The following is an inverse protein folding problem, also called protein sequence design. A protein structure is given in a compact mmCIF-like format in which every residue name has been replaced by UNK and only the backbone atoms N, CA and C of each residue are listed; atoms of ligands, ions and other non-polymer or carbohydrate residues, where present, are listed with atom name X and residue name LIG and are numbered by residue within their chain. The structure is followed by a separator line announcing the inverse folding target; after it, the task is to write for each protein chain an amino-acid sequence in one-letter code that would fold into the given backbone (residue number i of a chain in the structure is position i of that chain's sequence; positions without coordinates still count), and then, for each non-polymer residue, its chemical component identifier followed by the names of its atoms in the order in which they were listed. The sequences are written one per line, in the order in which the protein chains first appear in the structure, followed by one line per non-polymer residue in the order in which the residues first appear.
data_IF_796615799481
#
_entry.id   IF_796615799481
#
_cell.length_a   1.000
_cell.length_b   1.000
_cell.length_c   1.000
_cell.angle_alpha   90.00
_cell.angle_beta   90.00
_cell.angle_gamma   90.00
#
_symmetry.space_group_name_H-M   'P 1'
#
loop_
_entity.id
_entity.type
_entity.pdbx_description
1 polymer ?
#
# COMPACT_ATOMS: atom_id res chain seq x y z
N UNK A 1 -15.66 -5.80 8.02
CA UNK A 1 -15.68 -4.13 9.44
C UNK A 1 -16.69 -3.39 8.26
N UNK A 2 -16.40 -2.90 7.29
CA UNK A 2 -17.03 -1.98 6.81
C UNK A 2 -18.48 -2.32 6.18
N UNK A 3 -18.46 -3.72 5.58
CA UNK A 3 -19.68 -4.21 5.34
C UNK A 3 -20.82 -4.77 6.28
N UNK A 4 -20.60 -4.47 7.78
CA UNK A 4 -21.00 -4.62 8.65
C UNK A 4 -21.50 -3.42 9.54
N UNK A 5 -20.68 -2.42 9.28
CA UNK A 5 -21.70 -1.11 10.05
C UNK A 5 -20.38 -1.31 11.10
N UNK A 6 -19.39 -1.50 11.07
CA UNK A 6 -18.37 -1.73 12.49
C UNK A 6 -17.29 -1.33 12.52
N UNK A 7 -17.50 0.18 11.84
CA UNK A 7 -16.79 1.30 11.92
C UNK A 7 -16.78 2.63 11.91
N UNK A 8 -16.18 3.76 12.57
CA UNK A 8 -16.99 4.96 12.55
C UNK A 8 -16.95 5.49 11.28
N UNK A 9 -16.07 4.95 10.17
CA UNK A 9 -16.09 5.47 8.97
C UNK A 9 -15.65 4.71 7.73
N UNK A 10 -15.97 4.14 6.70
CA UNK A 10 -15.59 3.04 6.08
C UNK A 10 -14.23 3.15 5.42
N UNK A 11 -13.41 3.59 6.37
CA UNK A 11 -11.64 3.45 6.00
C UNK A 11 -10.94 3.12 6.42
N UNK A 12 -9.53 2.97 6.33
CA UNK A 12 -8.43 2.62 7.20
C UNK A 12 -7.50 3.82 6.51
N UNK A 13 -6.38 3.86 7.55
CA UNK A 13 -5.20 4.61 7.43
C UNK A 13 -3.91 3.79 7.38
N UNK A 14 -3.05 4.40 6.19
CA UNK A 14 -1.82 3.39 6.69
C UNK A 14 -0.70 4.44 6.50
N UNK A 15 0.09 4.38 7.64
CA UNK A 15 1.62 4.95 7.69
C UNK A 15 2.82 4.11 8.07
N UNK A 16 3.65 3.90 7.17
CA UNK A 16 4.73 3.50 6.84
C UNK A 16 6.24 4.17 7.06
N UNK A 17 6.46 4.45 7.88
CA UNK A 17 7.47 5.30 8.35
C UNK A 17 8.71 4.25 8.54
N UNK A 18 10.20 5.08 7.80
CA UNK A 18 11.39 4.23 7.38
C UNK A 18 11.80 3.49 8.02
N UNK A 19 11.86 4.02 9.61
CA UNK A 19 12.82 3.64 10.30
C UNK A 19 12.36 3.14 11.73
N UNK A 20 10.50 3.29 11.91
CA UNK A 20 9.98 3.15 13.23
C UNK A 20 8.79 2.09 12.78
N UNK A 21 8.49 1.67 14.19
CA UNK A 21 6.82 0.81 13.64
C UNK A 21 6.00 1.67 13.02
N UNK A 22 5.54 1.37 11.88
CA UNK A 22 4.17 1.83 11.27
C UNK A 22 2.66 1.97 12.05
N UNK A 23 1.96 2.57 11.50
CA UNK A 23 0.30 2.14 12.14
C UNK A 23 -0.93 2.05 10.88
N UNK A 24 -1.36 1.50 11.45
CA UNK A 24 -2.72 0.64 10.72
C UNK A 24 -4.00 1.31 11.49
N UNK A 25 -4.90 2.26 10.70
CA UNK A 25 -6.06 2.44 11.91
C UNK A 25 -7.07 2.25 10.58
N UNK A 26 -8.01 2.09 11.50
CA UNK A 26 -9.52 1.84 10.97
C UNK A 26 -10.63 2.32 11.42
N UNK A 27 -11.60 2.26 10.65
CA UNK A 27 -12.21 3.97 10.49
C UNK A 27 -11.99 5.06 11.00
N UNK A 28 -11.02 5.51 11.40
CA UNK A 28 -10.25 6.70 11.45
C UNK A 28 -9.14 7.15 10.99
N UNK A 29 -8.72 8.68 11.13
CA UNK A 29 -7.58 8.71 10.57
C UNK A 29 -6.59 9.05 11.88
N UNK A 30 -5.05 8.67 11.71
CA UNK A 30 -4.08 8.90 13.15
C UNK A 30 -4.07 10.17 12.78
N UNK A 31 -4.36 10.61 14.05
CA UNK A 31 -4.39 12.00 14.79
C UNK A 31 -2.60 12.61 15.17
N UNK A 32 -2.21 11.54 15.15
CA UNK A 32 -0.64 11.37 15.92
C UNK A 32 0.24 12.33 14.49
N UNK A 33 -0.46 11.51 13.40
CA UNK A 33 0.18 11.59 12.01
C UNK A 33 -0.45 12.67 11.26
N UNK A 34 -1.66 12.73 11.32
CA UNK A 34 -2.27 13.83 10.26
C UNK A 34 -2.71 15.20 11.42
N UNK A 35 -2.13 16.12 11.41
CA UNK A 35 -1.95 16.93 12.22
C UNK A 35 -2.78 17.93 11.95
N UNK A 36 -2.90 18.55 10.30
CA UNK A 36 -3.86 19.23 9.69
C UNK A 36 -4.47 18.64 8.34
N UNK A 37 -5.46 17.99 8.66
CA UNK A 37 -6.88 17.29 7.52
C UNK A 37 -7.15 17.72 6.41
N UNK A 38 -7.02 19.56 6.57
CA UNK A 38 -6.96 20.32 5.25
C UNK A 38 -5.68 19.85 3.90
N UNK A 39 -4.59 19.39 4.57
CA UNK A 39 -3.56 19.13 3.33
C UNK A 39 -3.95 17.85 2.79
N UNK A 40 -4.90 16.84 3.32
CA UNK A 40 -5.14 15.54 3.09
C UNK A 40 -5.61 15.82 1.49
N UNK A 41 -4.91 15.22 0.32
CA UNK A 41 -5.24 15.06 -0.57
C UNK A 41 -6.32 14.07 -1.34
N UNK A 42 -7.69 14.34 -2.02
CA UNK A 42 -8.82 13.45 -2.28
C UNK A 42 -8.51 13.10 -3.82
N UNK A 43 -8.62 11.21 -3.97
CA UNK A 43 -8.42 10.87 -5.19
C UNK A 43 -9.59 10.11 -5.50
N UNK A 44 -10.22 10.21 -6.73
CA UNK A 44 -10.96 9.27 -6.95
C UNK A 44 -10.42 7.93 -7.46
N UNK A 45 -11.26 6.69 -7.01
CA UNK A 45 -10.72 5.44 -7.13
C UNK A 45 -11.43 5.56 -8.78
N UNK A 46 -10.68 4.73 -9.77
CA UNK A 46 -10.99 4.14 -10.83
C UNK A 46 -11.45 2.94 -10.60
N UNK A 47 -12.81 2.85 -11.24
CA UNK A 47 -13.69 1.40 -11.11
C UNK A 47 -13.01 0.98 -12.52
N UNK A 48 -13.26 -0.82 -12.13
CA UNK A 48 -12.78 -1.56 -13.57
C UNK A 48 -14.33 -2.20 -14.21
N UNK A 49 -14.46 -1.82 -15.63
CA UNK A 49 -15.44 -3.15 -15.91
C UNK A 49 -14.91 -4.48 -15.73
N UNK A 50 -16.06 -5.47 -16.44
CA UNK A 50 -15.85 -6.59 -15.68
C UNK A 50 -15.07 -7.32 -16.90
N UNK A 51 -14.25 -8.84 -16.46
CA UNK A 51 -13.66 -9.33 -17.65
C UNK A 51 -14.60 -10.42 -18.83
N UNK A 52 -14.86 -10.10 -19.56
CA UNK A 52 -15.29 -10.31 -20.90
C UNK A 52 -17.21 -9.98 -20.41
N UNK A 53 -17.81 -11.71 -19.98
CA UNK A 53 -18.94 -11.06 -20.59
C UNK A 53 -19.51 -11.53 -18.85
N UNK A 54 -18.60 -11.48 -17.87
CA UNK A 54 -19.29 -11.92 -16.34
C UNK A 54 -20.29 -11.24 -15.68
N UNK A 55 -19.95 -10.10 -16.06
CA UNK A 55 -21.39 -8.93 -15.64
C UNK A 55 -21.53 -7.58 -16.52
N UNK A 56 -22.36 -6.62 -16.18
CA UNK A 56 -22.44 -5.44 -16.99
C UNK A 56 -22.56 -4.50 -15.85
N UNK A 57 -21.54 -4.95 -14.85
CA UNK A 57 -21.72 -3.71 -14.13
C UNK A 57 -19.89 -3.53 -13.92
N UNK A 58 -19.47 -2.01 -13.50
CA UNK A 58 -18.31 -1.69 -12.97
C UNK A 58 -18.02 -2.66 -11.44
N UNK A 59 -16.74 -2.33 -10.97
CA UNK A 59 -16.33 -2.80 -9.81
C UNK A 59 -15.10 -1.96 -9.51
N UNK A 60 -14.78 -1.72 -8.24
CA UNK A 60 -13.64 -1.54 -7.45
C UNK A 60 -12.94 -3.01 -7.07
N UNK A 61 -11.83 -3.12 -7.80
CA UNK A 61 -10.74 -4.51 -7.82
C UNK A 61 -9.36 -4.03 -7.18
N UNK A 62 -9.21 -2.38 -7.17
CA UNK A 62 -7.79 -2.46 -6.58
C UNK A 62 -7.73 -0.35 -6.46
N UNK A 63 -6.38 -0.27 -5.82
CA UNK A 63 -6.48 0.88 -5.05
C UNK A 63 -5.75 1.76 -6.54
N UNK A 64 -6.44 2.05 -7.63
CA UNK A 64 -6.06 3.10 -8.90
C UNK A 64 -6.59 3.96 -9.03
N UNK A 65 -5.64 4.79 -9.41
CA UNK A 65 -5.88 6.61 -9.46
C UNK A 65 -5.54 6.86 -10.70
N UNK A 66 -5.96 7.50 -10.99
CA UNK A 66 -5.59 8.40 -12.33
C UNK A 66 -4.36 9.57 -12.37
N UNK A 67 -3.43 9.62 -12.89
CA UNK A 67 -2.54 10.29 -12.89
C UNK A 67 -1.92 11.56 -14.20
N UNK A 68 -1.96 12.53 -13.45
CA UNK A 68 -2.06 13.56 -14.23
C UNK A 68 -0.31 13.81 -15.40
N UNK A 69 0.47 14.20 -14.24
CA UNK A 69 1.98 14.89 -14.51
C UNK A 69 2.96 14.11 -13.64
N UNK A 70 4.45 14.26 -14.47
CA UNK A 70 5.33 13.38 -13.20
C UNK A 70 6.42 14.53 -13.72
N UNK A 71 6.83 15.48 -12.52
CA UNK A 71 8.28 16.47 -12.88
C UNK A 71 10.17 16.18 -12.74
N UNK A 72 10.16 15.32 -13.43
CA UNK A 72 11.59 15.61 -13.17
C UNK A 72 12.60 16.83 -12.61
N UNK A 73 13.14 17.35 -11.66
CA UNK A 73 13.88 18.45 -10.89
C UNK A 73 13.17 19.49 -11.76
N UNK A 74 11.66 19.65 -11.59
CA UNK A 74 11.11 20.79 -11.78
C UNK A 74 10.32 20.70 -13.33
N UNK A 75 10.98 20.12 -13.80
CA UNK A 75 10.55 19.38 -15.44
C UNK A 75 9.70 18.55 -15.58
N UNK A 76 7.84 19.35 -16.13
CA UNK A 76 7.13 18.25 -16.10
C UNK A 76 7.21 17.06 -17.22
N UNK A 77 6.61 16.01 -17.45
CA UNK A 77 6.33 14.95 -18.22
C UNK A 77 4.86 14.65 -18.63
N UNK A 78 4.47 14.17 -19.27
CA UNK A 78 3.11 13.96 -19.30
C UNK A 78 3.31 12.17 -19.19
N UNK A 79 2.74 11.49 -18.47
CA UNK A 79 2.42 10.13 -18.60
C UNK A 79 2.20 9.50 -19.66
N UNK A 80 2.03 8.65 -19.87
CA UNK A 80 1.72 7.76 -21.94
C UNK A 80 0.60 7.16 -21.14
N UNK A 81 -0.38 6.68 -21.33
CA UNK A 81 -1.24 5.71 -20.86
C UNK A 81 -1.25 4.51 -22.17
N UNK A 82 -1.41 3.31 -21.51
CA UNK A 82 -1.13 2.09 -21.95
C UNK A 82 -2.24 2.00 -23.64
N UNK A 83 -2.99 2.53 -23.02
CA UNK A 83 -4.99 2.36 -23.85
C UNK A 83 -5.55 3.76 -23.90
N UNK A 84 -4.96 4.57 -24.22
CA UNK A 84 -5.48 6.32 -24.45
C UNK A 84 -6.79 6.38 -24.11
N UNK A 85 -7.26 5.43 -25.62
CA UNK A 85 -8.86 5.53 -25.95
C UNK A 85 -9.76 4.77 -24.77
N UNK A 86 -9.30 3.88 -24.10
CA UNK A 86 -10.14 3.25 -22.99
C UNK A 86 -10.11 3.84 -21.60
N UNK A 87 -8.87 4.81 -21.04
CA UNK A 87 -8.68 5.62 -20.17
C UNK A 87 -9.00 7.29 -20.07
N UNK A 88 -9.63 7.23 -21.17
CA UNK A 88 -9.93 9.16 -21.31
C UNK A 88 -8.51 9.63 -21.31
N UNK A 89 -7.53 9.05 -21.67
CA UNK A 89 -5.94 9.85 -22.09
C UNK A 89 -5.48 9.95 -20.66
N UNK A 90 -6.21 9.36 -19.38
CA UNK A 90 -4.99 9.40 -18.13
C UNK A 90 -4.51 7.95 -18.28
N UNK A 91 -3.09 8.24 -17.55
CA UNK A 91 -2.46 6.91 -17.20
C UNK A 91 -2.97 6.42 -15.67
N UNK A 92 -3.10 5.13 -15.52
CA UNK A 92 -3.26 5.08 -14.01
C UNK A 92 -2.33 4.24 -13.43
N UNK A 93 -2.44 4.69 -12.31
CA UNK A 93 -1.37 4.40 -10.74
C UNK A 93 -1.79 3.54 -10.11
N UNK A 94 -1.63 2.13 -9.41
CA UNK A 94 -2.19 1.42 -8.30
C UNK A 94 -0.97 1.73 -7.30
N UNK A 95 -1.93 1.83 -6.07
CA UNK A 95 -0.76 2.41 -5.02
C UNK A 95 -1.01 1.03 -4.56
N UNK A 96 0.29 0.32 -4.18
CA UNK A 96 0.54 -1.12 -3.65
C UNK A 96 1.23 -1.15 -2.24
N UNK A 97 1.08 -1.69 -1.43
CA UNK A 97 1.99 -1.63 -0.01
C UNK A 97 3.59 -2.94 -0.42
N UNK A 98 3.63 -3.40 -1.14
CA UNK A 98 4.60 -4.01 -1.78
C UNK A 98 5.70 -3.22 -2.75
N UNK A 99 7.29 -3.69 -2.61
CA UNK A 99 7.96 -2.93 -2.52
C UNK A 99 8.31 -2.30 -4.45
N UNK A 100 7.38 -2.62 -4.87
CA UNK A 100 7.94 -2.45 -6.35
C UNK A 100 7.37 -1.24 -6.76
N UNK A 101 7.96 0.24 -6.83
CA UNK A 101 7.70 1.45 -7.85
C UNK A 101 8.11 0.71 -9.58
N UNK A 102 7.06 0.59 -10.31
CA UNK A 102 6.98 -0.23 -11.47
C UNK A 102 6.83 1.19 -12.92
N UNK A 103 7.18 1.32 -13.48
CA UNK A 103 7.19 1.65 -15.30
C UNK A 103 6.52 1.01 -16.28
N UNK A 104 5.47 1.05 -16.77
CA UNK A 104 5.56 0.40 -18.23
C UNK A 104 5.96 1.37 -19.26
N UNK A 105 6.42 0.86 -20.49
CA UNK A 105 7.47 0.96 -21.18
C UNK A 105 7.36 2.15 -22.18
N UNK A 106 8.38 2.89 -22.22
CA UNK A 106 8.16 4.79 -22.68
C UNK A 106 9.09 5.94 -21.67
N UNK A 107 9.65 4.50 -20.77
CA UNK A 107 10.24 6.32 -20.12
C UNK A 107 11.34 5.33 -19.47
N UNK A 108 12.38 5.70 -20.25
CA UNK A 108 13.68 5.20 -19.86
C UNK A 108 14.46 6.72 -19.05
N UNK A 109 13.73 8.13 -18.86
CA UNK A 109 14.35 9.07 -19.02
C UNK A 109 14.02 9.77 -17.52
N UNK A 110 13.10 9.33 -16.75
CA UNK A 110 12.39 9.85 -15.63
C UNK A 110 12.91 9.37 -14.13
N UNK A 111 14.19 10.67 -13.99
CA UNK A 111 14.27 9.82 -12.62
C UNK A 111 14.31 11.82 -11.49
N UNK A 112 13.79 11.21 -10.47
CA UNK A 112 13.21 12.55 -9.48
C UNK A 112 12.25 13.15 -9.88
N UNK A 113 10.81 12.90 -9.84
CA UNK A 113 9.42 13.65 -10.01
C UNK A 113 8.84 13.47 -8.67
N UNK A 114 8.25 14.65 -8.96
CA UNK A 114 6.93 15.68 -8.14
C UNK A 114 5.65 14.93 -8.81
N UNK A 115 4.42 14.09 -8.39
CA UNK A 115 3.77 13.55 -8.73
C UNK A 115 2.21 14.43 -8.80
N UNK A 116 1.31 14.40 -9.64
CA UNK A 116 0.15 15.13 -9.52
C UNK A 116 -0.78 14.02 -9.46
N UNK A 117 -1.94 13.51 -9.26
CA UNK A 117 -2.97 12.81 -9.77
C UNK A 117 -3.75 13.75 -10.39
N UNK A 118 -5.12 13.38 -11.49
CA UNK A 118 -5.86 13.67 -11.66
C UNK A 118 -7.49 13.80 -11.47
N UNK A 119 -7.80 14.75 -11.40
CA UNK A 119 -9.40 15.74 -11.39
C UNK A 119 -9.67 17.02 -10.80
N UNK A 120 -10.98 17.04 -10.32
CA UNK A 120 -11.46 18.53 -10.55
C UNK A 120 -11.50 19.67 -9.59
N UNK A 121 -10.21 19.14 -8.18
CA UNK A 121 -9.75 20.21 -7.78
C UNK A 121 -8.39 20.08 -6.90
N UNK A 122 -7.60 19.75 -7.10
CA UNK A 122 -6.55 18.96 -6.64
C UNK A 122 -4.98 19.62 -7.19
N UNK A 123 -3.90 20.39 -6.10
CA UNK A 123 -2.69 20.65 -6.88
C UNK A 123 -1.38 20.79 -5.92
N UNK A 124 -1.87 19.56 -4.64
CA UNK A 124 -0.40 18.95 -4.29
C UNK A 124 0.55 18.23 -4.92
N UNK A 125 1.97 18.72 -4.77
CA UNK A 125 2.79 17.52 -5.20
C UNK A 125 3.04 16.71 -4.00
N UNK A 126 3.27 15.67 -4.94
CA UNK A 126 4.24 14.49 -3.89
C UNK A 126 5.73 14.78 -4.37
N UNK A 127 6.83 14.51 -3.35
CA UNK A 127 7.79 14.76 -3.95
C UNK A 127 8.44 13.43 -3.38
N UNK A 128 9.35 12.70 -3.79
CA UNK A 128 10.36 11.72 -2.99
C UNK A 128 11.63 12.39 -3.52
N UNK A 129 12.65 12.25 -2.07
CA UNK A 129 13.83 12.32 -2.08
C UNK A 129 14.22 11.40 -2.46
N UNK A 130 15.81 11.88 -2.95
CA UNK A 130 16.55 10.97 -3.05
C UNK A 130 16.97 9.65 -2.52
N UNK A 131 16.88 9.75 -0.80
CA UNK A 131 16.71 8.41 0.17
C UNK A 131 15.39 7.87 -0.10
N UNK A 132 14.20 8.24 -0.80
CA UNK A 132 13.27 7.78 -0.74
C UNK A 132 13.04 6.80 -1.92
N UNK A 133 13.09 7.17 -2.81
CA UNK A 133 13.80 6.08 -4.24
C UNK A 133 15.31 5.33 -4.02
N UNK A 134 16.38 5.70 -4.01
CA UNK A 134 17.62 4.92 -3.68
C UNK A 134 17.15 3.61 -3.02
N UNK A 135 18.08 2.60 -3.24
CA UNK A 135 17.98 1.36 -2.97
C UNK A 135 19.05 1.06 -2.38
N UNK A 136 20.60 1.74 -2.64
CA UNK A 136 21.58 2.27 -2.16
C UNK A 136 22.78 1.28 -3.13
N UNK A 137 24.37 1.64 -2.71
CA UNK A 137 25.11 1.64 -3.64
C UNK A 137 25.49 0.17 -3.87
N UNK A 138 26.08 0.01 -5.48
CA UNK A 138 26.13 -1.51 -5.64
C UNK A 138 27.79 -1.70 -5.12
N UNK A 139 28.02 -3.23 -4.98
CA UNK A 139 29.01 -3.48 -4.17
C UNK A 139 30.63 -3.64 -5.17
N UNK A 140 29.26 -3.70 -6.76
CA UNK A 140 30.72 -3.75 -7.73
C UNK A 140 31.04 -1.97 -7.71
N UNK A 141 29.92 -1.17 -8.13
CA UNK A 141 30.96 0.42 -7.93
C UNK A 141 29.91 1.13 -6.55
N UNK A 142 30.66 1.59 -5.56
CA UNK A 142 30.08 2.48 -4.57
C UNK A 142 29.75 3.88 -5.16
N UNK A 143 29.75 3.96 -6.42
CA UNK A 143 30.08 5.09 -7.09
C UNK A 143 28.51 5.16 -7.99
N UNK A 144 27.71 3.99 -8.14
CA UNK A 144 26.40 3.31 -9.02
C UNK A 144 25.36 2.87 -7.05
N UNK A 145 24.29 4.06 -7.14
CA UNK A 145 23.27 3.74 -6.05
C UNK A 145 22.42 2.89 -7.64
N UNK A 146 21.65 1.49 -6.83
CA UNK A 146 20.46 1.05 -7.31
C UNK A 146 19.43 1.87 -6.99
N UNK A 147 18.44 2.24 -7.72
CA UNK A 147 16.93 3.03 -7.51
C UNK A 147 15.55 1.91 -7.93
N UNK A 148 14.60 2.52 -7.45
CA UNK A 148 13.41 2.67 -7.34
C UNK A 148 13.18 3.73 -8.66
N UNK A 149 12.33 3.72 -9.38
CA UNK A 149 11.23 2.47 -10.40
C UNK A 149 12.30 1.34 -10.90
N UNK A 150 11.58 0.06 -11.35
CA UNK A 150 11.70 -0.48 -12.19
C UNK A 150 11.04 -0.63 -13.43
N UNK A 151 11.38 -0.39 -14.90
CA UNK A 151 10.58 -0.99 -16.08
C UNK A 151 9.77 -2.24 -15.59
N UNK A 152 8.56 -2.45 -16.28
CA UNK A 152 7.88 -3.82 -16.49
C UNK A 152 7.09 -3.99 -17.67
N UNK A 153 6.99 -4.97 -18.45
CA UNK A 153 6.24 -5.15 -19.88
C UNK A 153 4.66 -4.44 -19.19
N UNK A 154 3.82 -3.88 -20.71
CA UNK A 154 2.17 -3.25 -20.04
C UNK A 154 1.62 -4.98 -19.62
N UNK A 155 1.07 -4.29 -18.80
CA UNK A 155 -0.23 -5.19 -18.28
C UNK A 155 -1.78 -4.93 -19.73
N UNK A 156 -2.08 -5.84 -19.26
CA UNK A 156 -3.38 -6.21 -20.03
C UNK A 156 -4.74 -5.03 -19.15
N UNK A 157 -4.16 -5.17 -17.63
CA UNK A 157 -5.28 -4.23 -16.98
C UNK A 157 -5.45 -3.08 -17.44
N UNK A 158 -4.11 -2.10 -18.07
CA UNK A 158 -4.11 -0.60 -18.12
C UNK A 158 -3.70 -0.15 -16.89
N UNK A 159 -2.87 -0.67 -15.98
CA UNK A 159 -2.29 0.15 -15.05
C UNK A 159 -1.05 0.13 -15.68
N UNK A 160 -0.75 1.80 -15.54
CA UNK A 160 0.63 2.05 -16.24
C UNK A 160 1.91 2.20 -15.17
N UNK A 161 1.75 2.66 -13.91
CA UNK A 161 2.14 2.51 -12.65
C UNK A 161 1.80 2.07 -11.20
N UNK A 162 3.13 1.52 -10.96
CA UNK A 162 2.66 0.98 -9.90
C UNK A 162 3.37 2.21 -8.39
N UNK A 163 2.81 2.56 -7.68
CA UNK A 163 3.55 3.24 -6.24
C UNK A 163 3.60 2.31 -5.18
N UNK A 164 4.24 2.23 -4.91
CA UNK A 164 5.03 0.74 -3.83
C UNK A 164 5.15 1.68 -2.54
N UNK A 165 5.67 0.66 -1.55
CA UNK A 165 6.04 1.46 -0.32
C UNK A 165 7.29 2.36 -0.09
N UNK A 166 7.57 2.52 -1.39
CA UNK A 166 9.14 3.57 -1.46
C UNK A 166 8.12 4.93 -1.48
N UNK A 167 6.76 4.67 -2.49
CA UNK A 167 6.27 6.14 -2.48
C UNK A 167 5.14 6.24 -1.14
N UNK A 168 4.45 5.09 -0.49
CA UNK A 168 3.72 5.22 1.21
C UNK A 168 4.35 5.12 2.11
N UNK A 169 5.90 5.33 1.75
CA UNK A 169 7.08 5.83 2.88
C UNK A 169 6.76 7.43 2.88
N UNK A 170 6.18 8.01 2.03
CA UNK A 170 6.53 9.29 2.32
C UNK A 170 4.89 10.52 2.02
N UNK A 171 4.02 9.80 2.64
CA UNK A 171 3.00 10.17 2.35
C UNK A 171 1.78 9.26 3.76
N UNK A 172 1.04 9.73 4.54
CA UNK A 172 0.10 8.65 4.97
C UNK A 172 -0.93 8.52 4.31
N UNK A 173 -1.36 7.42 3.91
CA UNK A 173 -2.23 6.79 2.78
C UNK A 173 -3.67 6.37 3.36
N UNK A 174 -5.05 7.00 3.13
CA UNK A 174 -6.10 7.37 3.60
C UNK A 174 -7.07 6.72 2.66
N UNK A 175 -7.56 4.94 2.55
CA UNK A 175 -8.27 4.34 1.83
C UNK A 175 -9.86 3.80 2.27
N UNK A 176 -10.45 5.08 1.51
CA UNK A 176 -12.09 4.87 1.88
C UNK A 176 -12.47 3.95 0.77
N UNK A 177 -13.76 2.71 1.58
CA UNK A 177 -13.87 1.82 0.65
C UNK A 177 -15.50 2.06 0.12
N UNK A 178 -15.54 3.58 -0.02
CA UNK A 178 -16.97 4.08 -0.17
C UNK A 178 -18.01 3.56 0.27
N UNK A 179 -19.07 3.73 0.19
CA UNK A 179 -20.77 3.66 0.68
C UNK A 179 -20.97 3.25 -0.42
N UNK A 180 -22.41 1.89 -0.89
CA UNK A 180 -23.25 1.58 -1.43
C UNK A 180 -24.05 2.47 -1.89
N UNK A 181 -24.18 3.14 -3.18
CA UNK A 181 -25.12 3.78 -3.70
C UNK A 181 -24.97 5.36 -3.30
N UNK A 182 -24.51 6.02 -2.75
CA UNK A 182 -23.55 7.05 -1.76
C UNK A 182 -22.70 7.74 -1.92
N UNK A 183 -21.55 6.80 -2.11
CA UNK A 183 -20.26 7.47 -2.32
C UNK A 183 -19.17 6.77 -3.26
N UNK A 184 -18.47 7.21 -3.97
CA UNK A 184 -17.16 6.32 -4.69
C UNK A 184 -16.35 6.08 -3.68
N UNK A 185 -15.82 5.10 -3.85
CA UNK A 185 -14.46 4.65 -3.06
C UNK A 185 -13.28 5.87 -3.31
N UNK A 186 -12.15 6.26 -2.34
CA UNK A 186 -11.27 7.59 -2.43
C UNK A 186 -9.98 7.00 -1.98
N UNK A 187 -9.41 7.53 -2.21
CA UNK A 187 -7.64 7.83 -1.54
C UNK A 187 -7.10 8.95 -1.45
N UNK A 188 -7.46 9.58 0.21
CA UNK A 188 -6.48 10.15 0.42
C UNK A 188 -5.18 10.11 0.72
N UNK A 189 -4.52 11.00 0.16
CA UNK A 189 -3.14 11.36 0.56
C UNK A 189 -2.52 12.34 1.29
N UNK A 190 -1.74 12.18 2.32
CA UNK A 190 -1.85 13.33 3.68
C UNK A 190 0.37 13.26 3.24
N UNK A 191 1.12 14.55 3.16
CA UNK A 191 2.12 14.68 2.54
C UNK A 191 2.82 14.12 4.43
N UNK A 192 3.99 13.17 4.31
CA UNK A 192 4.88 13.55 5.72
C UNK A 192 5.81 14.41 5.40
N UNK A 193 6.15 14.48 4.64
CA UNK A 193 7.67 15.18 3.85
C UNK A 193 7.45 16.84 3.64
N UNK A 194 7.76 18.03 4.09
CA UNK A 194 7.53 19.14 3.05
C UNK A 194 8.23 19.20 1.92
N UNK A 195 6.93 19.79 0.88
CA UNK A 195 7.30 19.05 -0.55
C UNK A 195 8.31 20.63 -0.92
N UNK A 196 8.26 21.53 -0.29
CA UNK A 196 9.43 22.91 -0.75
C UNK A 196 10.36 22.53 0.38
N UNK A 197 10.87 21.29 0.69
CA UNK A 197 12.67 21.24 1.10
C UNK A 197 13.13 20.81 -0.29
N UNK A 198 14.58 21.65 0.03
CA UNK A 198 15.49 21.25 -0.91
C UNK A 198 15.44 20.43 -1.14
N UNK A 199 16.04 19.70 -2.49
CA UNK A 199 16.57 18.61 -2.72
C UNK A 199 17.54 18.04 -1.90
N UNK A 200 17.93 17.01 -1.50
CA UNK A 200 19.48 16.55 -0.62
C UNK A 200 20.44 16.25 -1.48
N UNK A 201 21.62 17.22 -1.09
CA UNK A 201 22.39 16.42 -1.37
C UNK A 201 23.19 14.99 -1.42
N UNK A 202 24.39 15.05 -2.58
CA UNK A 202 24.69 13.94 -2.55
C UNK A 202 25.32 13.56 -1.18
N UNK A 203 25.83 13.92 -0.44
CA UNK A 203 27.10 13.82 0.75
C UNK A 203 25.80 13.21 1.66
N UNK A 204 24.66 14.04 1.52
CA UNK A 204 24.00 13.32 3.29
C UNK A 204 22.70 12.00 2.27
N UNK A 205 22.87 11.92 1.32
CA UNK A 205 22.45 10.67 0.66
C UNK A 205 23.49 9.36 1.08
N UNK A 206 24.64 9.71 0.41
CA UNK A 206 26.22 9.19 1.15
C UNK A 206 26.09 8.75 2.54
N UNK A 207 25.81 9.53 3.68
CA UNK A 207 25.81 9.28 4.78
C UNK A 207 24.84 8.66 5.34
N UNK A 208 23.50 8.74 4.74
CA UNK A 208 22.37 7.89 4.88
C UNK A 208 22.99 6.49 4.65
N UNK A 209 22.93 6.02 3.47
CA UNK A 209 23.56 4.78 3.27
C UNK A 209 24.42 4.14 4.15
N UNK A 210 25.21 5.12 4.23
CA UNK A 210 26.89 4.74 5.11
C UNK A 210 26.27 4.24 6.57
N UNK A 211 25.30 4.85 7.21
CA UNK A 211 24.51 4.65 8.43
C UNK A 211 23.61 3.17 8.57
N UNK A 212 23.02 2.99 7.35
CA UNK A 212 22.42 2.00 7.01
C UNK A 212 22.52 0.76 6.94
N UNK A 213 24.25 0.76 6.36
CA UNK A 213 24.87 -0.01 5.82
C UNK A 213 24.67 -1.21 4.79
N UNK A 214 23.80 -0.49 3.75
CA UNK A 214 23.01 -0.93 2.44
C UNK A 214 23.65 -0.70 1.47
N UNK A 215 24.14 -2.08 1.15
CA UNK A 215 25.49 -2.74 0.09
C UNK A 215 24.23 -3.71 -0.97
N UNK A 216 24.08 -3.18 -1.93
CA UNK A 216 23.49 -4.23 -2.49
C UNK A 216 24.59 -5.10 -3.54
N UNK A 217 24.68 -6.50 -3.66
CA UNK A 217 25.13 -7.94 -4.15
C UNK A 217 25.06 -7.61 -5.68
N UNK A 218 25.53 -6.21 -6.26
CA UNK A 218 25.44 -6.69 -7.96
C UNK A 218 26.28 -6.00 -8.12
N UNK A 219 26.39 -6.20 -9.37
CA UNK A 219 27.58 -5.41 -10.50
C UNK A 219 27.09 -4.90 -11.51
N UNK A 220 26.84 -3.69 -11.63
CA UNK A 220 26.35 -3.33 -12.90
C UNK A 220 27.26 -3.48 -13.77
N UNK A 221 26.67 -3.37 -15.41
CA UNK A 221 27.63 -3.08 -16.47
C UNK A 221 27.75 -1.83 -16.86
N UNK A 222 28.98 -1.54 -16.79
CA UNK A 222 29.38 0.30 -16.99
C UNK A 222 28.99 0.50 -18.77
N UNK A 223 28.46 -0.16 -19.02
CA UNK A 223 27.18 0.21 -20.25
C UNK A 223 26.03 0.49 -20.59
N UNK A 224 24.96 1.07 -20.93
CA UNK A 224 23.55 1.28 -21.14
C UNK A 224 23.23 0.25 -21.52
N UNK A 225 21.77 -0.39 -20.63
CA UNK A 225 21.34 -1.51 -21.49
C UNK A 225 20.64 -0.40 -22.23
N UNK A 226 20.00 -1.31 -23.38
CA UNK A 226 19.13 -1.24 -24.31
C UNK A 226 18.00 -1.06 -24.04
N UNK A 227 16.63 0.51 -23.82
CA UNK A 227 15.76 0.11 -23.36
C UNK A 227 14.91 -1.20 -24.14
N UNK A 228 13.84 -2.05 -22.80
CA UNK A 228 13.42 -3.12 -23.71
C UNK A 228 11.94 -2.51 -24.13
N UNK A 229 12.17 -2.97 -25.59
CA UNK A 229 10.65 -2.75 -26.20
C UNK A 229 10.20 -3.08 -26.24
N UNK A 230 8.54 -3.57 -25.29
CA UNK A 230 7.51 -4.43 -25.19
C UNK A 230 6.48 -4.35 -26.10
N UNK A 231 5.47 -5.35 -26.29
CA UNK A 231 4.47 -4.63 -27.25
C UNK A 231 2.71 -4.49 -26.50
N UNK A 232 2.01 -4.09 -26.39
CA UNK A 232 1.26 -3.98 -25.78
C UNK A 232 0.14 -4.75 -26.07
N UNK A 233 -0.40 -5.54 -24.34
CA UNK A 233 -0.86 -6.42 -25.10
C UNK A 233 -2.48 -5.91 -25.32
N UNK A 234 -3.73 -6.82 -25.86
CA UNK A 234 -5.08 -6.76 -26.01
C UNK A 234 -5.57 -6.30 -24.26
N UNK A 235 -6.29 -5.24 -24.45
CA UNK A 235 -7.13 -4.95 -22.87
C UNK A 235 -7.84 -5.99 -22.60
N UNK A 236 -8.38 -6.76 -20.87
CA UNK A 236 -8.43 -7.32 -20.21
C UNK A 236 -10.08 -7.63 -20.16
N UNK A 237 -10.82 -5.85 -19.87
CA UNK A 237 -11.88 -5.68 -19.78
C UNK A 237 -12.52 -5.67 -20.76
N UNK A 238 -14.10 -5.37 -20.46
CA UNK A 238 -14.74 -5.29 -21.92
C UNK A 238 -15.29 -3.70 -21.51
N UNK A 239 -14.93 -3.10 -22.67
CA UNK A 239 -14.87 -1.63 -23.11
C UNK A 239 -16.39 -1.55 -23.63
N UNK A 240 -17.59 -1.98 -23.44
CA UNK A 240 -18.78 -2.03 -23.63
C UNK A 240 -19.49 -1.23 -22.26
N UNK A 241 -18.98 -1.45 -21.41
CA UNK A 241 -19.16 -1.72 -19.92
C UNK A 241 -18.59 0.28 -19.67
N UNK A 242 -19.25 0.91 -19.50
CA UNK A 242 -18.63 2.24 -18.79
C UNK A 242 -18.08 2.21 -17.68
N UNK A 243 -16.97 2.31 -17.21
CA UNK A 243 -16.12 2.36 -15.64
C UNK A 243 -15.52 3.86 -15.78
N UNK A 244 -16.08 4.56 -15.04
CA UNK A 244 -15.78 6.48 -15.10
C UNK A 244 -15.05 6.57 -13.34
N UNK A 245 -14.12 7.08 -13.21
CA UNK A 245 -13.57 7.66 -12.09
C UNK A 245 -14.42 8.29 -11.21
N UNK A 246 -14.92 7.88 -10.11
CA UNK A 246 -16.03 8.34 -9.07
C UNK A 246 -17.58 7.85 -9.23
N UNK A 247 -17.49 6.58 -10.19
CA UNK A 247 -18.42 6.13 -10.02
C UNK A 247 -19.43 5.46 -8.79
N UNK A 248 -20.81 5.53 -8.80
CA UNK A 248 -21.42 5.29 -7.55
C UNK A 248 -21.92 3.69 -7.67
N UNK A 249 -21.45 2.82 -6.79
CA UNK A 249 -21.87 1.39 -7.97
C UNK A 249 -22.99 1.57 -6.55
N UNK A 250 -23.58 0.14 -7.03
CA UNK A 250 -24.81 -0.19 -5.78
C UNK A 250 -24.57 -1.36 -4.92
N UNK A 251 -23.78 -1.95 -4.98
CA UNK A 251 -23.22 -3.37 -4.38
C UNK A 251 -21.55 -3.21 -3.71
N UNK A 252 -21.24 -3.91 -3.31
CA UNK A 252 -19.62 -4.19 -2.86
C UNK A 252 -18.72 -3.20 -1.97
N UNK A 253 -19.32 -2.44 -1.73
CA UNK A 253 -18.59 -1.28 -0.83
C UNK A 253 -18.91 -1.24 0.33
N UNK A 254 -19.46 -0.57 1.49
CA UNK A 254 -19.55 -0.21 3.07
C UNK A 254 -21.14 -0.28 2.75
N UNK A 255 -21.48 -0.60 3.58
CA UNK A 255 -23.19 -0.72 4.12
C UNK A 255 -23.75 1.05 3.71
N UNK A 256 -24.61 1.15 2.86
CA UNK A 256 -25.47 1.95 2.87
C UNK A 256 -26.35 3.07 4.46
N UNK A 257 -25.82 1.90 5.68
CA UNK A 257 -26.05 2.49 6.43
C UNK A 257 -25.35 4.06 6.98
N UNK A 258 -23.99 4.31 6.67
CA UNK A 258 -23.03 5.07 6.28
C UNK A 258 -23.38 6.50 6.01
N UNK A 259 -23.40 7.81 6.53
CA UNK A 259 -23.41 9.01 5.67
C UNK A 259 -22.26 9.77 4.94
N UNK A 260 -22.65 9.75 3.66
CA UNK A 260 -21.25 10.14 2.51
C UNK A 260 -20.70 11.47 3.26
N UNK A 261 -19.00 11.59 3.33
CA UNK A 261 -18.56 12.70 4.06
C UNK A 261 -17.66 13.44 2.82
N UNK A 262 -16.88 12.25 1.97
CA UNK A 262 -15.92 12.54 0.99
C UNK A 262 -16.70 12.95 -0.46
N UNK A 263 -18.29 12.20 -0.98
CA UNK A 263 -18.30 12.01 -2.39
C UNK A 263 -18.68 13.05 -2.57
N UNK A 264 -18.91 14.42 -1.91
CA UNK A 264 -19.30 15.81 -2.28
C UNK A 264 -18.51 16.53 -3.08
N UNK A 265 -19.09 17.49 -3.85
CA UNK A 265 -18.31 18.87 -4.14
C UNK A 265 -17.09 19.42 -3.31
N UNK A 266 -17.25 19.09 -1.95
CA UNK A 266 -16.61 19.70 -0.82
C UNK A 266 -16.52 18.69 -0.07
N UNK A 267 -15.64 17.80 0.16
CA UNK A 267 -15.32 16.73 1.01
C UNK A 267 -15.45 17.52 2.72
N UNK A 268 -16.02 17.37 3.48
CA UNK A 268 -15.86 17.30 4.92
C UNK A 268 -15.00 16.31 5.61
N UNK A 269 -13.81 16.70 5.20
CA UNK A 269 -13.19 15.86 6.01
C UNK A 269 -12.47 15.94 7.83
N UNK A 270 -13.30 17.23 8.22
CA UNK A 270 -13.30 17.57 9.51
C UNK A 270 -14.25 16.57 10.38
N UNK A 271 -15.37 15.83 9.74
CA UNK A 271 -16.22 15.15 10.24
C UNK A 271 -15.57 13.72 9.89
N UNK A 272 -14.67 13.34 9.32
CA UNK A 272 -14.12 11.92 9.58
C UNK A 272 -13.43 11.89 11.27
N UNK A 273 -13.35 10.57 11.75
CA UNK A 273 -13.01 10.46 12.95
C UNK A 273 -11.06 10.32 13.26
N UNK A 274 -11.07 10.82 14.01
CA UNK A 274 -9.74 11.32 14.32
C UNK A 274 -9.06 10.18 15.51
N UNK A 275 -8.48 9.04 15.10
CA UNK A 275 -7.76 8.18 16.78
C UNK A 275 -6.25 8.69 16.69
N UNK A 276 -5.85 9.12 18.16
CA UNK A 276 -4.89 9.31 18.39
C UNK A 276 -4.25 7.88 19.32
N UNK A 277 -3.42 7.19 18.88
CA UNK A 277 -2.84 6.28 20.14
C UNK A 277 -1.98 6.81 20.87
N UNK A 278 -3.47 6.30 22.55
CA UNK A 278 -2.38 6.54 23.54
C UNK A 278 -0.79 6.64 23.71
N UNK A 279 -0.36 6.91 24.03
CA UNK A 279 1.64 7.27 23.61
C UNK A 279 1.99 5.90 24.40
N UNK A 280 2.84 4.97 23.39
CA UNK A 280 2.80 3.45 24.37
C UNK A 280 4.55 3.92 25.47
N UNK A 281 4.59 4.96 25.46
CA UNK A 281 5.72 5.35 26.75
C UNK A 281 5.49 6.68 27.40
N UNK A 282 4.69 7.06 28.66
CA UNK A 282 4.87 8.25 29.30
C UNK A 282 6.28 8.28 30.15
N UNK A 283 6.72 9.10 30.52
CA UNK A 283 8.07 9.21 31.18
C UNK A 283 8.03 10.59 32.18
N UNK A 284 7.41 9.56 33.36
CA UNK A 284 7.20 10.75 34.82
C UNK A 284 8.41 11.31 34.95
N UNK A 285 8.90 12.38 34.79
CA UNK A 285 10.15 12.76 35.82
C UNK A 285 9.57 13.85 37.05
N UNK A 286 9.77 12.63 38.46
CA UNK A 286 9.17 13.58 39.55
C UNK A 286 10.16 14.16 40.57
N UNK A 287 10.59 15.29 40.68
CA UNK A 287 11.76 15.77 41.39
C UNK A 287 10.97 16.18 42.87
N UNK A 288 11.20 15.36 44.21
CA UNK A 288 11.09 15.44 45.28
C UNK A 288 11.58 16.74 45.94
N UNK A 289 10.59 17.19 47.40
CA UNK A 289 11.70 18.26 47.71
C UNK A 289 12.84 18.63 48.16
N UNK A 290 13.54 16.99 48.41
CA UNK A 290 14.87 17.04 48.82
C UNK A 290 15.99 17.27 47.55
N UNK A 291 15.32 17.18 46.34
CA UNK A 291 16.38 17.35 45.13
C UNK A 291 16.49 16.03 44.43
N UNK A 292 15.45 14.69 45.21
CA UNK A 292 15.85 12.93 44.52
C UNK A 292 14.59 13.29 42.98
N UNK A 293 15.30 12.92 42.05
CA UNK A 293 14.69 12.40 40.98
C UNK A 293 14.26 11.07 40.55
N UNK A 294 12.53 11.01 40.40
CA UNK A 294 12.51 9.81 40.32
C UNK A 294 11.89 9.77 38.78
N UNK A 295 12.18 8.92 38.21
CA UNK A 295 11.95 8.82 36.75
C UNK A 295 10.77 7.58 36.70
N UNK A 296 10.23 7.56 36.20
CA UNK A 296 9.05 5.96 36.19
C UNK A 296 8.91 6.62 34.55
N UNK A 297 8.19 5.12 33.81
CA UNK A 297 8.26 5.04 32.36
C UNK A 297 6.57 4.10 33.14
N UNK A 298 5.81 4.30 31.79
CA UNK A 298 4.23 3.98 31.94
C UNK A 298 3.91 3.79 30.48
N UNK A 299 3.71 2.40 29.99
CA UNK A 299 3.81 2.13 28.68
C UNK A 299 2.16 1.99 28.70
N UNK A 300 1.71 2.27 27.61
CA UNK A 300 -0.31 1.67 27.47
C UNK A 300 -0.02 0.26 26.65
N UNK A 301 -1.15 -0.04 26.87
CA UNK A 301 -1.45 -1.77 26.36
C UNK A 301 -1.60 -1.29 25.32
N UNK A 302 -1.20 -1.59 23.96
CA UNK A 302 -1.64 -1.73 22.49
C UNK A 302 -2.68 -2.29 22.65
N UNK A 303 -3.77 -1.91 22.11
CA UNK A 303 -5.16 -2.64 21.86
C UNK A 303 -4.50 -4.06 20.76
N UNK A 304 -5.39 -5.32 21.51
CA UNK A 304 -4.92 -6.61 20.64
C UNK A 304 -5.79 -6.52 18.96
N UNK A 305 -5.00 -6.16 17.96
CA UNK A 305 -5.55 -6.42 16.81
C UNK A 305 -6.03 -7.60 16.58
N UNK A 306 -7.52 -8.50 16.58
CA UNK A 306 -7.79 -9.57 16.32
C UNK A 306 -7.89 -9.04 14.61
N UNK A 307 -7.26 -9.52 13.50
CA UNK A 307 -7.45 -9.46 12.55
C UNK A 307 -8.87 -10.21 12.01
N UNK A 308 -9.57 -9.55 11.28
CA UNK A 308 -11.05 -10.02 11.20
C UNK A 308 -10.73 -11.63 9.91
N UNK A 309 -11.41 -13.20 10.38
CA UNK A 309 -11.28 -13.99 9.61
C UNK A 309 -11.66 -13.66 8.56
N UNK A 310 -10.74 -13.83 6.94
CA UNK A 310 -11.16 -13.61 6.09
C UNK A 310 -12.79 -14.78 5.76
N UNK A 311 -13.46 -14.86 4.79
CA UNK A 311 -14.37 -15.84 4.54
C UNK A 311 -14.37 -16.86 3.82
N UNK A 312 -14.29 -18.02 4.66
CA UNK A 312 -13.54 -19.52 3.86
C UNK A 312 -12.64 -19.79 4.31
N UNK A 313 -11.54 -18.98 5.36
CA UNK A 313 -10.48 -19.82 5.81
C UNK A 313 -11.08 -21.07 7.30
N UNK A 314 -11.47 -22.06 7.15
CA UNK A 314 -11.70 -22.70 8.22
C UNK A 314 -9.34 -23.52 8.27
N UNK A 315 -9.29 -22.61 9.55
CA UNK A 315 -7.86 -23.61 10.12
C UNK A 315 -8.46 -24.97 10.66
N UNK A 316 -7.77 -26.06 10.23
CA UNK A 316 -7.34 -27.30 10.39
C UNK A 316 -6.50 -27.50 11.62
N UNK A 317 -6.90 -26.44 13.07
CA UNK A 317 -6.07 -26.65 13.93
C UNK A 317 -5.25 -28.00 13.94
N UNK A 318 -4.05 -27.36 13.98
CA UNK A 318 -2.83 -28.36 14.86
C UNK A 318 -2.91 -28.88 16.10
N UNK A 319 -3.61 -29.91 16.11
CA UNK A 319 -4.24 -30.58 17.54
C UNK A 319 -2.26 -30.50 18.07
N UNK A 320 -2.32 -30.27 19.39
CA UNK A 320 -1.25 -29.97 20.39
C UNK A 320 -0.41 -31.66 20.14
N UNK A 321 0.88 -31.16 19.74
CA UNK A 321 2.06 -32.55 19.99
C UNK A 321 2.35 -32.58 21.10
N UNK A 322 1.38 -33.23 21.95
CA UNK A 322 2.01 -33.39 23.77
C UNK A 322 2.90 -34.34 23.21
N UNK A 323 4.21 -33.82 23.28
CA UNK A 323 5.25 -34.92 23.79
C UNK A 323 5.21 -35.62 25.05
N UNK A 324 4.71 -37.03 24.63
CA UNK A 324 4.93 -37.69 25.99
C UNK A 324 6.37 -38.50 25.44
N UNK A 325 7.05 -38.43 26.83
CA UNK A 325 8.49 -39.26 26.49
C UNK A 325 8.11 -40.59 26.45
N UNK A 326 8.31 -41.18 25.34
CA UNK A 326 8.52 -42.66 25.25
C UNK A 326 9.59 -43.09 25.79
N UNK A 327 9.73 -44.21 26.94
CA UNK A 327 10.79 -44.54 27.61
C UNK A 327 9.81 -46.03 27.74
N UNK A 328 10.73 -47.01 26.94
CA UNK A 328 10.46 -48.57 27.47
C UNK A 328 9.09 -48.96 26.53
N UNK A 329 9.17 -50.17 26.61
CA UNK A 329 10.59 -51.16 26.36
C UNK A 329 9.70 -52.57 24.87
N UNK A 330 10.90 -52.94 23.83
CA UNK A 330 10.52 -54.16 22.99
C UNK A 330 9.88 -54.92 23.81
N UNK A 331 8.47 -55.77 23.09
CA UNK A 331 7.97 -56.95 23.58
C UNK A 331 6.86 -56.84 23.35
N UNK A 332 6.24 -58.13 22.35
CA UNK A 332 4.80 -58.33 22.36
C UNK A 332 4.25 -57.88 21.23
N UNK A 333 3.83 -58.06 20.37
CA UNK A 333 2.77 -58.05 19.33
C UNK A 333 3.39 -58.68 17.70
N UNK A 334 4.47 -60.16 17.72
CA UNK A 334 4.17 -61.14 16.57
C UNK A 334 3.43 -62.08 16.35
N UNK A 335 2.09 -61.71 16.40
CA UNK A 335 1.11 -62.61 16.02
C UNK A 335 -0.35 -61.91 16.13
N UNK A 336 -0.64 -61.05 14.63
CA UNK A 336 -1.82 -60.70 14.16
C UNK A 336 -2.02 -60.41 12.88
N UNK A 337 -1.13 -60.44 12.03
CA UNK A 337 -1.64 -59.95 10.70
C UNK A 337 -0.94 -61.54 9.72
N UNK A 338 -1.21 -62.74 9.84
CA UNK A 338 -0.86 -63.96 9.03
C UNK A 338 -2.24 -64.09 8.97
N UNK A 339 -3.41 -64.12 9.10
CA UNK A 339 -4.73 -64.78 8.71
C UNK A 339 -6.08 -63.78 8.13
N UNK A 340 -5.69 -63.09 7.48
CA UNK A 340 -6.74 -62.56 6.23
C UNK A 340 -6.06 -62.12 4.66
N UNK A 341 -5.60 -63.63 4.57
CA UNK A 341 -4.95 -63.49 3.03
C UNK A 341 -5.48 -65.22 2.62
N UNK A 342 -6.90 -65.55 2.44
CA UNK A 342 -6.87 -66.25 1.86
C UNK A 342 -8.32 -66.25 1.99
N UNK A 343 -9.49 -65.61 1.37
CA UNK A 343 -10.56 -65.96 0.43
C UNK A 343 -11.30 -65.18 -0.34
N UNK A 344 -10.88 -65.02 -1.84
CA UNK A 344 -12.16 -64.82 -2.47
C UNK A 344 -11.57 -65.50 -4.37
N UNK A 345 -11.07 -66.35 -4.45
CA UNK A 345 -10.92 -66.68 -6.12
C UNK A 345 -12.32 -67.64 -5.98
N UNK A 346 -13.82 -66.95 -6.69
CA UNK A 346 -14.51 -67.69 -7.57
C UNK A 346 -15.00 -66.51 -8.92
#
# INVERSE_FOLDING_TARGET
MAQRGQLDYPLFGLNLPRNSSGSLSFGAIDGSVVTNRSLIEWNEVVPFAPFGVESNTSSYLQWVIPLTSISVNGTGFAPQPTYPNITSDFSLALLDVSELIGLLPGVADIFLAPWKPAGRHWDQNFTLQPTDYLIGPTAGDPNLCLSWPRALPPSNDGIDWQLGAAFLKTVYGIFSFGIDTKEPPMVGLYPLNNASAPAQQPTEVSSFFSAATQIVGTTLPNFPLATPSFTTPPYAFNTSVDAEPGEIVSSGLAVSTYSPVLGTRRPNVTALAVVTPSPTLFTYILTDGSGHVVTSVSTAPAPDITLGKPPGWTNGGVRGMYRIPCTFPLGLFIALVTLVVSRFIV
#
